data_IF_167788456970
#
_entry.id   IF_167788456970
#
_cell.length_a   1.000
_cell.length_b   1.000
_cell.length_c   1.000
_cell.angle_alpha   90.00
_cell.angle_beta   90.00
_cell.angle_gamma   90.00
#
_symmetry.space_group_name_H-M   'P 1'
#
loop_
_entity.id
_entity.type
_entity.pdbx_description
1 polymer ?
#
# COMPACT_ATOMS: atom_id res chain seq x y z
N UNK A 1 -1.49 -23.09 -29.66
CA UNK A 1 -2.56 -23.23 -30.08
C UNK A 1 -3.62 -21.88 -29.90
N UNK A 2 -2.99 -20.88 -28.92
CA UNK A 2 -3.70 -19.39 -28.97
C UNK A 2 -4.02 -18.56 -29.69
N UNK A 3 -2.52 -18.51 -31.01
CA UNK A 3 -2.54 -17.52 -31.82
C UNK A 3 -3.34 -17.27 -33.03
N UNK A 4 -4.13 -18.46 -33.53
CA UNK A 4 -4.98 -18.88 -34.41
C UNK A 4 -6.47 -18.88 -33.80
N UNK A 5 -6.57 -19.28 -32.80
CA UNK A 5 -8.12 -18.98 -31.76
C UNK A 5 -7.92 -17.01 -31.54
N UNK A 6 -7.01 -16.81 -31.12
CA UNK A 6 -7.36 -15.02 -31.26
C UNK A 6 -7.47 -14.95 -32.30
N UNK A 7 -6.51 -14.80 -33.40
CA UNK A 7 -6.52 -14.01 -35.07
C UNK A 7 -8.62 -14.66 -35.68
N UNK A 8 -8.87 -16.09 -34.75
CA UNK A 8 -10.44 -16.22 -35.44
C UNK A 8 -11.33 -15.53 -34.71
N UNK A 9 -10.92 -15.50 -33.54
CA UNK A 9 -12.31 -14.24 -32.66
C UNK A 9 -12.15 -13.15 -32.77
N UNK A 10 -10.69 -12.52 -33.05
CA UNK A 10 -10.77 -11.14 -33.94
C UNK A 10 -11.53 -10.87 -34.92
N UNK A 11 -11.33 -12.10 -35.95
CA UNK A 11 -11.97 -12.16 -37.50
C UNK A 11 -13.55 -11.74 -37.34
N UNK A 12 -13.79 -12.85 -36.73
CA UNK A 12 -15.37 -13.09 -36.34
C UNK A 12 -16.17 -11.92 -35.74
N UNK A 13 -15.04 -11.29 -34.89
CA UNK A 13 -15.50 -9.99 -33.53
C UNK A 13 -15.60 -8.49 -34.81
N UNK A 14 -14.78 -8.73 -35.61
CA UNK A 14 -14.41 -7.57 -36.81
C UNK A 14 -15.81 -7.31 -37.78
N UNK A 15 -16.20 -8.86 -37.50
CA UNK A 15 -17.14 -8.78 -38.90
C UNK A 15 -16.39 -8.58 -40.26
N UNK A 16 -15.53 -8.42 -40.52
CA UNK A 16 -14.68 -8.17 -41.68
C UNK A 16 -13.71 -9.67 -41.97
N UNK A 17 -13.64 -9.82 -43.51
CA UNK A 17 -12.78 -10.61 -44.07
C UNK A 17 -11.24 -9.72 -44.17
N UNK A 18 -10.96 -8.35 -43.99
CA UNK A 18 -10.68 -7.89 -44.53
C UNK A 18 -9.31 -7.63 -43.41
N UNK A 19 -8.18 -8.06 -43.79
CA UNK A 19 -6.80 -8.20 -42.30
C UNK A 19 -6.57 -7.13 -41.88
N UNK A 20 -6.62 -6.15 -42.50
CA UNK A 20 -6.86 -4.32 -41.60
C UNK A 20 -7.37 -4.08 -40.81
N UNK A 21 -9.05 -4.70 -40.74
CA UNK A 21 -10.15 -4.23 -39.85
C UNK A 21 -10.01 -5.55 -38.26
N UNK A 22 -9.55 -6.77 -38.83
CA UNK A 22 -9.03 -7.55 -37.96
C UNK A 22 -7.12 -7.13 -37.05
N UNK A 23 -6.53 -6.22 -38.03
CA UNK A 23 -5.47 -6.12 -36.85
C UNK A 23 -6.05 -4.90 -36.24
N UNK A 24 -6.67 -3.78 -36.87
CA UNK A 24 -6.83 -2.46 -36.29
C UNK A 24 -8.25 -3.11 -34.78
N UNK A 25 -8.86 -3.82 -35.03
CA UNK A 25 -9.27 -4.52 -33.57
C UNK A 25 -8.96 -5.32 -32.47
N UNK A 26 -7.66 -6.02 -33.05
CA UNK A 26 -6.11 -6.45 -32.36
C UNK A 26 -5.73 -5.49 -31.86
N UNK A 27 -5.23 -4.46 -32.04
CA UNK A 27 -4.24 -3.26 -31.22
C UNK A 27 -5.41 -2.24 -30.72
N UNK A 28 -6.73 -2.28 -31.20
CA UNK A 28 -7.47 -1.77 -30.05
C UNK A 28 -7.58 -2.36 -28.35
N UNK A 29 -7.74 -3.94 -28.83
CA UNK A 29 -7.46 -4.63 -27.85
C UNK A 29 -6.54 -4.37 -26.93
N UNK A 30 -5.40 -4.64 -27.26
CA UNK A 30 -3.93 -4.62 -26.73
C UNK A 30 -4.24 -3.34 -26.13
N UNK A 31 -4.29 -2.46 -26.62
CA UNK A 31 -4.43 -0.68 -26.06
C UNK A 31 -5.13 -0.87 -24.60
N UNK A 32 -6.55 -1.58 -24.24
CA UNK A 32 -7.46 -2.02 -23.46
C UNK A 32 -6.58 -2.39 -22.12
N UNK A 33 -6.46 -3.75 -23.03
CA UNK A 33 -5.80 -4.79 -21.70
C UNK A 33 -4.35 -3.95 -21.04
N UNK A 34 -3.66 -2.77 -21.99
CA UNK A 34 -2.59 -2.03 -21.16
C UNK A 34 -2.78 -0.73 -20.48
N UNK A 35 -4.08 -0.44 -21.15
CA UNK A 35 -4.92 0.51 -19.95
C UNK A 35 -5.43 0.19 -18.47
N UNK A 36 -5.91 -1.01 -18.81
CA UNK A 36 -6.10 -1.91 -17.45
C UNK A 36 -5.01 -2.03 -16.77
N UNK A 37 -4.04 -2.81 -17.24
CA UNK A 37 -2.72 -2.85 -15.89
C UNK A 37 -2.29 -0.87 -15.59
N UNK A 38 -2.24 -0.41 -16.74
CA UNK A 38 -2.11 1.25 -16.02
C UNK A 38 -2.54 1.75 -14.76
N UNK A 39 -4.43 1.75 -14.97
CA UNK A 39 -5.23 2.02 -14.25
C UNK A 39 -4.77 1.10 -12.68
N UNK A 40 -4.92 -0.07 -13.08
CA UNK A 40 -4.44 -1.16 -11.70
C UNK A 40 -3.00 -0.28 -11.15
N UNK A 41 -1.72 -0.71 -11.72
CA UNK A 41 -0.77 0.01 -10.92
C UNK A 41 -0.54 1.94 -10.42
N UNK A 42 -1.54 2.56 -11.39
CA UNK A 42 -2.05 3.81 -10.67
C UNK A 42 -2.79 3.27 -9.27
N UNK A 43 -3.82 3.04 -9.15
CA UNK A 43 -4.30 2.47 -7.85
C UNK A 43 -3.54 1.49 -6.84
N UNK A 44 -2.57 0.63 -7.24
CA UNK A 44 -1.36 0.63 -6.10
C UNK A 44 -0.37 1.66 -5.82
N UNK A 45 -0.71 2.75 -6.75
CA UNK A 45 0.53 3.51 -6.48
C UNK A 45 -0.48 4.30 -5.35
N UNK A 46 -1.37 4.50 -5.21
CA UNK A 46 -2.58 5.38 -4.31
C UNK A 46 -2.42 4.48 -3.00
N UNK A 47 -2.24 3.28 -3.30
CA UNK A 47 -2.44 2.93 -1.93
C UNK A 47 -1.39 2.41 -1.25
N UNK A 48 -0.17 2.60 -1.93
CA UNK A 48 1.21 2.77 -1.22
C UNK A 48 1.40 4.01 -0.47
N UNK A 49 0.91 4.69 -1.11
CA UNK A 49 0.92 6.51 -0.79
C UNK A 49 0.38 6.12 0.51
N UNK A 50 -0.73 6.17 0.61
CA UNK A 50 -1.85 6.17 1.80
C UNK A 50 -1.14 5.66 3.25
N UNK A 51 -0.59 4.49 2.90
CA UNK A 51 0.01 3.61 3.71
C UNK A 51 1.11 4.36 4.11
N UNK A 52 2.18 4.76 3.35
CA UNK A 52 3.26 5.46 4.07
C UNK A 52 2.87 7.13 4.36
N UNK A 53 1.65 7.62 4.34
CA UNK A 53 1.20 9.05 4.76
C UNK A 53 1.07 7.84 6.12
N UNK A 54 0.15 7.26 6.91
CA UNK A 54 -0.31 6.57 7.90
C UNK A 54 1.12 5.82 8.88
N UNK A 55 2.01 5.63 7.96
CA UNK A 55 3.47 5.60 8.53
C UNK A 55 4.38 6.67 9.38
N UNK A 56 3.89 7.63 8.71
CA UNK A 56 4.88 8.75 8.68
C UNK A 56 3.90 9.59 10.28
N UNK A 57 2.58 9.32 10.34
CA UNK A 57 1.98 9.88 11.31
C UNK A 57 2.22 9.11 12.81
N UNK A 58 2.04 7.79 12.52
CA UNK A 58 3.05 6.94 13.50
C UNK A 58 4.22 7.51 14.11
N UNK A 59 5.25 7.26 13.26
CA UNK A 59 6.52 7.83 13.37
C UNK A 59 6.40 9.51 14.23
N UNK A 60 5.77 10.29 13.31
CA UNK A 60 5.84 11.87 14.04
C UNK A 60 4.99 11.68 15.70
N UNK A 61 3.99 10.80 15.97
CA UNK A 61 3.24 10.74 17.05
C UNK A 61 4.60 9.88 18.22
N UNK A 62 4.82 8.96 17.51
CA UNK A 62 6.19 7.93 18.28
C UNK A 62 7.45 9.27 18.55
N UNK A 63 8.04 10.28 17.91
CA UNK A 63 8.93 11.60 17.81
C UNK A 63 8.16 11.91 18.57
N UNK A 64 6.82 12.31 18.69
CA UNK A 64 6.50 13.63 19.63
C UNK A 64 6.20 13.12 21.12
N UNK A 65 6.12 11.57 21.53
CA UNK A 65 5.64 11.01 22.16
C UNK A 65 7.46 10.83 23.15
N UNK A 66 8.39 10.60 22.24
CA UNK A 66 9.87 10.48 22.85
C UNK A 66 10.71 11.59 23.23
N UNK A 67 10.02 12.76 22.04
CA UNK A 67 10.54 14.20 22.67
C UNK A 67 9.63 14.95 24.00
N UNK A 68 8.25 14.30 24.22
CA UNK A 68 7.68 15.09 25.87
C UNK A 68 8.14 13.52 26.50
N UNK A 69 8.73 12.41 26.09
CA UNK A 69 9.15 11.23 27.41
C UNK A 69 10.93 11.74 27.64
N UNK A 70 11.65 12.99 26.92
CA UNK A 70 12.40 13.73 27.72
C UNK A 70 12.32 14.49 28.85
N UNK A 71 11.03 15.27 28.30
CA UNK A 71 10.29 16.09 29.49
C UNK A 71 10.19 15.47 30.88
N UNK A 72 9.58 14.34 30.31
CA UNK A 72 8.80 13.51 31.43
C UNK A 72 10.43 12.81 32.01
N UNK A 73 10.90 12.17 31.62
CA UNK A 73 12.57 12.02 32.05
C UNK A 73 13.43 12.70 33.48
N UNK A 74 13.25 13.91 32.62
CA UNK A 74 13.74 15.39 33.35
C UNK A 74 12.55 15.60 34.45
N UNK A 75 11.47 15.63 34.41
CA UNK A 75 10.33 15.45 35.77
C UNK A 75 10.49 14.09 36.78
N UNK A 76 10.96 13.14 36.10
CA UNK A 76 11.05 11.65 36.97
C UNK A 76 12.39 11.73 37.09
N UNK A 77 13.07 12.02 36.87
CA UNK A 77 14.78 12.17 37.52
C UNK A 77 14.70 13.27 38.74
N UNK A 78 13.77 14.41 38.50
CA UNK A 78 13.70 15.54 39.73
C UNK A 78 12.51 14.53 40.85
N UNK A 79 11.90 13.53 40.62
CA UNK A 79 10.74 13.27 41.18
C UNK A 79 11.03 11.38 41.91
N UNK A 80 12.19 10.98 41.76
CA UNK A 80 13.09 9.67 41.95
C UNK A 80 11.79 8.90 43.03
N UNK A 81 10.52 8.52 42.90
CA UNK A 81 9.57 7.54 43.59
C UNK A 81 8.62 7.05 42.40
N UNK A 82 8.22 8.04 41.44
CA UNK A 82 7.22 7.13 40.68
C UNK A 82 7.78 6.66 39.34
N UNK A 83 8.69 5.94 39.26
CA UNK A 83 9.29 4.99 38.42
C UNK A 83 8.25 3.72 37.80
N UNK A 84 7.31 3.15 38.53
CA UNK A 84 6.57 2.14 38.42
C UNK A 84 5.53 2.57 37.03
N UNK A 85 5.35 4.19 37.04
CA UNK A 85 3.97 4.62 35.91
C UNK A 85 4.34 4.28 34.67
N UNK A 86 6.28 4.83 34.58
CA UNK A 86 6.80 4.73 33.69
C UNK A 86 7.03 3.35 32.77
N UNK A 87 7.52 2.71 33.76
CA UNK A 87 7.38 0.90 33.35
C UNK A 87 5.90 0.76 32.66
N UNK A 88 5.23 0.81 33.22
CA UNK A 88 3.96 0.57 32.94
C UNK A 88 3.31 0.88 31.27
N UNK A 89 3.64 2.21 31.19
CA UNK A 89 3.32 2.65 29.58
C UNK A 89 4.12 1.76 28.67
N UNK A 90 5.52 2.04 28.37
CA UNK A 90 6.54 1.34 28.05
C UNK A 90 6.13 -0.49 27.49
N UNK A 91 5.50 -1.09 28.69
CA UNK A 91 5.26 -2.37 28.80
C UNK A 91 3.58 -2.25 27.62
N UNK A 92 2.90 -1.45 27.79
CA UNK A 92 1.43 -1.22 27.13
C UNK A 92 1.76 -0.94 25.50
N UNK A 93 2.63 -0.40 25.59
CA UNK A 93 3.35 -0.36 23.88
C UNK A 93 3.98 -1.57 23.33
N UNK A 94 4.50 -2.06 23.93
CA UNK A 94 5.45 -3.43 23.62
C UNK A 94 4.50 -4.58 23.73
N UNK A 95 3.30 -4.68 24.55
CA UNK A 95 2.60 -5.94 24.49
C UNK A 95 1.56 -5.31 23.11
N UNK A 96 1.22 -4.23 23.03
CA UNK A 96 0.32 -3.81 21.61
C UNK A 96 1.26 -4.54 20.31
N UNK A 97 2.70 -4.17 20.15
CA UNK A 97 3.06 -4.36 19.22
C UNK A 97 3.74 -5.65 19.03
N UNK A 98 3.75 -6.71 20.53
CA UNK A 98 3.88 -8.21 20.16
C UNK A 98 2.54 -8.87 19.53
N UNK A 99 1.33 -8.45 19.89
CA UNK A 99 -0.11 -8.85 19.19
C UNK A 99 0.16 -8.56 18.04
N UNK A 100 0.44 -7.42 17.48
CA UNK A 100 0.33 -7.34 15.96
C UNK A 100 1.67 -8.59 14.97
N UNK A 101 2.39 -8.56 15.67
CA UNK A 101 3.72 -9.43 15.09
C UNK A 101 3.16 -10.98 15.18
N UNK A 102 1.93 -11.52 15.54
CA UNK A 102 1.59 -12.92 16.33
C UNK A 102 0.57 -13.16 15.01
N UNK A 103 0.06 -12.47 14.21
CA UNK A 103 -1.29 -11.94 13.23
C UNK A 103 -0.57 -12.39 11.58
#
# INVERSE_FOLDING_TARGET
MDGLVRLLELAYSSGSVYISDVMRLGFQREVQEERGWLSFLQGWCVYIDDRLAYLNAIIWELELCSSRASVVQFLVEFRSGDDVVFADAIMYFKAIRDFEAEK
#
